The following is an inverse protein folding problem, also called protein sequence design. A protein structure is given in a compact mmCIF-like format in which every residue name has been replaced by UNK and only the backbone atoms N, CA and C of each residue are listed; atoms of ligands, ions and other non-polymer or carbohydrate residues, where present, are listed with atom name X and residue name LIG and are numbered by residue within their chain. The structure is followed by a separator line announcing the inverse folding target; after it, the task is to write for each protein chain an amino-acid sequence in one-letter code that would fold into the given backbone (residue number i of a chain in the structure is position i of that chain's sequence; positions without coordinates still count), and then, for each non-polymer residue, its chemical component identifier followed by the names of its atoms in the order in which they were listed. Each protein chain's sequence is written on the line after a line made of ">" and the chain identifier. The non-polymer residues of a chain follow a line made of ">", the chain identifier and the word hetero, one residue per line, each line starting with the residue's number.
data_IF_748690587812
#
_entry.id   IF_748690587812
#
_cell.length_a   1.000
_cell.length_b   1.000
_cell.length_c   1.000
_cell.angle_alpha   90.00
_cell.angle_beta   90.00
_cell.angle_gamma   90.00
#
_symmetry.space_group_name_H-M   'P 1'
#
loop_
_entity.id
_entity.type
_entity.pdbx_description
1 polymer ?
#
# COMPACT_ATOMS: atom_id res chain seq x y z
N UNK A 1 -1.15 -20.54 -12.71
CA UNK A 1 -2.41 -19.99 -11.92
C UNK A 1 -3.13 -20.29 -13.40
N UNK A 2 -4.71 -20.48 -13.06
CA UNK A 2 -5.64 -20.09 -14.06
C UNK A 2 -6.21 -18.79 -13.96
N UNK A 3 -5.87 -17.90 -15.03
CA UNK A 3 -6.06 -16.40 -15.37
C UNK A 3 -7.93 -16.57 -15.69
N UNK A 4 -8.55 -17.68 -16.68
CA UNK A 4 -9.48 -17.32 -17.24
C UNK A 4 -10.46 -18.09 -16.52
N UNK A 5 -10.25 -18.75 -15.03
CA UNK A 5 -11.26 -19.14 -14.14
C UNK A 5 -11.32 -17.85 -13.46
N UNK A 6 -10.02 -17.22 -12.73
CA UNK A 6 -9.80 -16.01 -11.99
C UNK A 6 -10.54 -14.50 -12.57
N UNK A 7 -10.56 -14.70 -13.28
CA UNK A 7 -11.41 -13.07 -14.33
C UNK A 7 -12.55 -13.50 -14.29
N UNK A 8 -13.55 -14.70 -14.06
CA UNK A 8 -15.34 -14.65 -13.67
C UNK A 8 -15.14 -14.05 -12.46
N UNK A 9 -14.11 -14.17 -11.18
CA UNK A 9 -14.83 -13.74 -10.20
C UNK A 9 -14.64 -11.98 -9.63
N UNK A 10 -14.22 -11.43 -10.88
CA UNK A 10 -14.20 -9.74 -10.56
C UNK A 10 -15.40 -9.40 -11.78
N UNK A 11 -16.85 -9.23 -11.12
CA UNK A 11 -17.75 -8.69 -11.89
C UNK A 11 -17.68 -7.72 -12.84
N UNK A 12 -16.76 -6.04 -12.69
CA UNK A 12 -16.37 -5.46 -13.28
C UNK A 12 -15.75 -5.78 -14.75
N UNK A 13 -14.60 -6.63 -15.03
CA UNK A 13 -14.04 -7.10 -15.84
C UNK A 13 -14.92 -6.79 -17.19
N UNK A 14 -16.23 -7.06 -17.06
CA UNK A 14 -17.61 -7.28 -18.14
C UNK A 14 -17.74 -6.15 -18.42
N UNK A 15 -16.97 -4.88 -17.76
CA UNK A 15 -17.48 -3.24 -18.08
C UNK A 15 -16.80 -2.83 -19.19
N UNK A 16 -17.24 -1.92 -20.11
CA UNK A 16 -17.04 -1.29 -21.54
C UNK A 16 -16.45 0.03 -20.50
N UNK A 17 -15.32 0.63 -21.21
CA UNK A 17 -14.83 1.91 -21.08
C UNK A 17 -14.30 2.64 -22.26
N UNK A 18 -15.00 3.56 -22.74
CA UNK A 18 -14.71 4.62 -24.13
C UNK A 18 -15.24 3.33 -24.80
N UNK A 19 -16.69 2.57 -24.86
CA UNK A 19 -17.06 1.54 -25.74
C UNK A 19 -16.03 0.33 -25.96
N UNK A 20 -14.97 0.28 -25.71
CA UNK A 20 -14.02 -0.83 -25.82
C UNK A 20 -14.45 -1.64 -24.41
N UNK A 21 -14.12 -2.59 -24.44
CA UNK A 21 -13.22 -3.97 -23.35
C UNK A 21 -12.72 -3.33 -22.30
N UNK A 22 -12.67 -3.34 -20.64
CA UNK A 22 -11.62 -2.94 -20.03
C UNK A 22 -10.70 -3.19 -19.70
N UNK A 23 -9.65 -2.67 -19.80
CA UNK A 23 -8.16 -2.83 -19.35
C UNK A 23 -7.83 -1.83 -18.62
N UNK A 24 -7.99 -2.64 -17.37
CA UNK A 24 -7.42 -2.03 -15.88
C UNK A 24 -5.97 -2.21 -15.60
N UNK A 25 -5.64 -1.54 -15.53
CA UNK A 25 -3.67 -1.58 -15.09
C UNK A 25 -3.44 -0.61 -14.75
N UNK A 26 -4.00 0.41 -13.48
CA UNK A 26 -3.94 0.89 -12.29
C UNK A 26 -3.63 0.40 -11.08
N UNK A 27 -3.45 -1.22 -10.90
CA UNK A 27 -3.71 -1.76 -9.83
C UNK A 27 -2.65 -1.45 -8.82
N UNK A 28 -1.69 -0.60 -8.86
CA UNK A 28 -1.31 0.50 -7.99
C UNK A 28 -1.98 1.08 -7.14
N UNK A 29 -3.02 1.99 -7.76
CA UNK A 29 -3.66 3.29 -7.04
C UNK A 29 -4.66 2.17 -6.16
N UNK A 30 -5.60 1.29 -6.96
CA UNK A 30 -6.54 0.27 -6.09
C UNK A 30 -6.98 -0.65 -6.77
N UNK A 31 -6.80 -1.87 -6.72
CA UNK A 31 -7.20 -3.31 -6.98
C UNK A 31 -8.72 -3.25 -6.86
N UNK A 32 -8.92 -4.04 -8.38
CA UNK A 32 -10.23 -4.70 -8.60
C UNK A 32 -10.97 -5.53 -7.13
N UNK A 33 -12.65 -5.87 -7.04
CA UNK A 33 -13.05 -6.45 -5.81
C UNK A 33 -13.40 -7.83 -6.51
N UNK A 34 -12.86 -9.19 -6.22
CA UNK A 34 -13.42 -10.66 -6.37
C UNK A 34 -14.65 -10.67 -5.61
N UNK A 35 -15.97 -11.24 -6.49
CA UNK A 35 -17.15 -11.60 -5.94
C UNK A 35 -17.38 -11.81 -4.48
N UNK A 36 -16.47 -13.32 -4.07
CA UNK A 36 -16.39 -13.35 -2.61
C UNK A 36 -16.28 -11.94 -1.70
N UNK A 37 -14.83 -11.35 -1.59
CA UNK A 37 -15.10 -9.99 -1.06
C UNK A 37 -16.21 -9.86 -1.23
N UNK A 38 -16.83 -9.30 -2.45
CA UNK A 38 -18.62 -8.28 -2.26
C UNK A 38 -19.55 -9.18 -1.65
N UNK A 39 -19.82 -10.43 -1.45
CA UNK A 39 -20.95 -11.01 -0.55
C UNK A 39 -20.10 -11.06 0.59
N UNK A 40 -19.60 -11.09 1.44
CA UNK A 40 -18.78 -10.77 2.42
C UNK A 40 -19.75 -9.37 3.26
N UNK A 41 -19.16 -8.57 2.61
CA UNK A 41 -19.53 -7.10 2.47
C UNK A 41 -21.14 -6.96 2.61
N UNK A 42 -21.72 -8.07 1.34
CA UNK A 42 -23.07 -7.31 0.94
C UNK A 42 -23.84 -8.50 2.54
N UNK A 43 -23.20 -9.44 2.66
CA UNK A 43 -23.36 -10.53 4.15
C UNK A 43 -23.49 -9.73 5.60
N UNK A 44 -22.49 -9.42 5.81
CA UNK A 44 -22.56 -8.29 6.70
C UNK A 44 -24.08 -7.25 6.89
N UNK A 45 -24.08 -6.56 5.38
CA UNK A 45 -25.45 -5.67 5.66
C UNK A 45 -26.55 -6.44 5.51
N UNK A 46 -26.84 -7.03 5.52
CA UNK A 46 -28.31 -7.89 5.38
C UNK A 46 -28.23 -9.10 5.92
N UNK A 47 -27.65 -9.62 6.85
CA UNK A 47 -27.85 -10.59 7.96
C UNK A 47 -27.32 -10.58 9.16
N UNK A 48 -26.11 -9.35 9.25
CA UNK A 48 -25.52 -9.23 10.37
C UNK A 48 -26.01 -7.81 11.34
N UNK A 49 -25.46 -6.94 10.47
CA UNK A 49 -25.75 -5.43 10.59
C UNK A 49 -25.76 -4.93 12.20
N UNK A 50 -25.14 -5.89 12.57
CA UNK A 50 -25.50 -5.41 14.52
C UNK A 50 -23.87 -4.56 14.57
N UNK A 51 -23.55 -4.10 15.76
CA UNK A 51 -22.15 -3.35 16.26
C UNK A 51 -21.38 -4.41 17.07
N UNK A 52 -20.29 -4.05 17.07
CA UNK A 52 -19.34 -5.01 17.70
C UNK A 52 -19.26 -4.48 19.20
N UNK A 53 -18.73 -5.69 20.17
CA UNK A 53 -18.51 -4.99 21.41
C UNK A 53 -20.10 -4.44 22.39
N UNK A 54 -20.85 -4.26 21.57
CA UNK A 54 -21.97 -3.35 22.53
C UNK A 54 -23.55 -4.32 22.70
N UNK A 55 -23.74 -5.42 22.25
CA UNK A 55 -24.96 -6.16 22.64
C UNK A 55 -24.96 -7.33 23.50
N UNK A 56 -26.00 -7.62 24.31
CA UNK A 56 -26.24 -8.86 24.61
C UNK A 56 -27.63 -9.50 23.70
N UNK A 57 -27.29 -9.52 22.53
CA UNK A 57 -28.03 -10.72 21.62
C UNK A 57 -27.32 -11.22 20.23
N UNK A 58 -27.59 -11.95 19.76
CA UNK A 58 -27.36 -13.53 19.10
C UNK A 58 -26.91 -12.26 18.35
N UNK A 59 -27.23 -11.25 17.49
CA UNK A 59 -26.59 -10.90 16.12
C UNK A 59 -25.65 -9.97 16.87
N UNK A 60 -25.12 -9.85 17.69
CA UNK A 60 -23.74 -8.65 18.44
C UNK A 60 -22.41 -9.72 18.62
N UNK A 61 -23.05 -10.97 18.99
CA UNK A 61 -22.50 -11.98 19.06
C UNK A 61 -21.63 -13.12 18.11
N UNK A 62 -22.34 -13.17 16.89
CA UNK A 62 -22.29 -13.29 15.48
C UNK A 62 -21.11 -12.31 15.15
N UNK A 63 -21.66 -10.72 15.18
CA UNK A 63 -20.61 -9.83 14.68
C UNK A 63 -19.01 -9.48 15.17
N UNK A 64 -18.87 -9.88 17.01
CA UNK A 64 -18.15 -9.93 17.32
C UNK A 64 -17.26 -11.36 16.51
N UNK A 65 -18.14 -12.52 16.57
CA UNK A 65 -17.09 -13.34 16.11
C UNK A 65 -16.65 -13.09 14.77
N UNK A 66 -16.76 -12.72 13.90
CA UNK A 66 -16.63 -12.14 12.86
C UNK A 66 -15.32 -11.14 12.90
N UNK A 67 -15.99 -10.09 13.84
CA UNK A 67 -14.67 -9.14 13.85
C UNK A 67 -13.63 -10.00 14.49
N UNK A 68 -13.51 -9.80 15.37
CA UNK A 68 -12.45 -10.59 16.30
C UNK A 68 -12.04 -11.72 15.62
N UNK A 69 -12.16 -12.79 14.47
CA UNK A 69 -11.89 -13.43 13.74
C UNK A 69 -11.44 -12.78 12.35
N UNK A 70 -11.75 -11.82 12.03
CA UNK A 70 -10.95 -11.41 11.10
C UNK A 70 -9.47 -10.47 11.16
N UNK A 71 -9.55 -10.08 13.11
CA UNK A 71 -8.31 -9.68 13.27
C UNK A 71 -7.44 -10.70 13.53
N UNK A 72 -7.54 -11.91 14.30
CA UNK A 72 -7.07 -13.34 14.00
C UNK A 72 -6.53 -14.06 12.64
N UNK A 73 -7.77 -13.68 11.54
CA UNK A 73 -6.97 -13.68 10.28
C UNK A 73 -6.03 -12.98 9.64
N UNK A 74 -5.71 -12.20 10.20
CA UNK A 74 -4.87 -10.80 9.99
C UNK A 74 -3.68 -10.83 10.72
N UNK A 75 -3.74 -11.20 12.07
CA UNK A 75 -2.28 -11.61 12.25
C UNK A 75 -1.87 -13.25 11.64
N UNK A 76 -2.45 -14.04 11.37
CA UNK A 76 -1.51 -15.14 10.64
C UNK A 76 -1.70 -14.74 9.83
N UNK A 77 -1.91 -13.97 8.54
CA UNK A 77 -1.96 -13.12 7.19
C UNK A 77 -0.46 -12.67 7.58
N UNK A 78 -0.03 -11.35 8.39
CA UNK A 78 1.18 -11.44 8.27
C UNK A 78 2.17 -11.92 9.18
N UNK A 79 2.09 -12.97 9.73
CA UNK A 79 2.69 -14.14 10.59
C UNK A 79 2.93 -13.17 11.92
N UNK A 80 1.82 -12.68 12.44
CA UNK A 80 2.27 -11.46 13.61
C UNK A 80 2.07 -12.73 14.75
N UNK A 81 3.07 -12.84 15.75
CA UNK A 81 2.76 -13.26 16.96
C UNK A 81 1.57 -13.58 17.60
N UNK A 82 1.23 -12.22 17.97
CA UNK A 82 -0.27 -11.92 18.77
C UNK A 82 -1.26 -11.47 18.26
N UNK A 83 -2.49 -11.77 18.06
CA UNK A 83 -3.88 -11.07 17.53
C UNK A 83 -3.52 -9.01 18.41
N UNK A 84 -3.08 -8.96 19.32
CA UNK A 84 -3.40 -7.89 20.16
C UNK A 84 -2.03 -6.82 19.29
N UNK A 85 -1.49 -7.41 18.22
CA UNK A 85 -0.48 -6.82 17.70
C UNK A 85 -1.10 -5.87 16.26
N UNK A 86 -2.16 -6.39 16.35
CA UNK A 86 -2.92 -5.88 14.94
C UNK A 86 -4.19 -4.89 15.51
N UNK A 87 -3.99 -3.29 15.32
CA UNK A 87 -4.93 -2.48 14.66
C UNK A 87 -5.76 -1.88 13.42
N UNK A 88 -7.07 -1.80 13.70
CA UNK A 88 -7.45 -1.67 12.56
C UNK A 88 -7.79 -0.19 11.88
N UNK A 89 -7.23 0.07 11.32
CA UNK A 89 -7.19 1.44 10.58
C UNK A 89 -8.15 1.36 9.52
N UNK A 90 -8.54 3.20 8.75
CA UNK A 90 -9.26 3.14 7.24
C UNK A 90 -8.09 2.90 6.50
N UNK A 91 -6.72 2.28 6.83
CA UNK A 91 -5.64 2.38 5.83
C UNK A 91 -4.39 2.25 6.21
N UNK A 92 -3.38 1.96 5.40
CA UNK A 92 -1.89 2.40 5.45
C UNK A 92 -1.96 3.96 5.91
N UNK A 93 -2.65 5.66 5.36
CA UNK A 93 -2.21 6.31 5.56
C UNK A 93 -2.42 6.46 7.23
N UNK A 94 -3.87 5.95 7.49
CA UNK A 94 -4.03 6.37 9.05
C UNK A 94 -3.16 5.69 9.86
N UNK A 95 -2.37 4.03 9.83
CA UNK A 95 -1.86 3.66 10.47
C UNK A 95 -0.27 4.23 10.40
N UNK A 96 0.03 4.55 9.20
CA UNK A 96 1.39 5.16 9.47
C UNK A 96 1.54 6.81 10.15
N UNK A 97 -0.05 7.56 9.90
CA UNK A 97 -0.22 8.95 11.23
C UNK A 97 -0.02 8.33 12.17
N UNK A 98 -0.59 7.17 12.81
CA UNK A 98 -0.70 7.09 14.67
C UNK A 98 0.63 7.01 14.65
N UNK A 99 1.29 6.06 13.94
CA UNK A 99 2.59 5.47 14.71
C UNK A 99 3.66 6.91 14.36
N UNK A 100 3.69 8.00 13.39
CA UNK A 100 4.66 9.31 13.66
C UNK A 100 4.31 10.13 14.34
N UNK A 101 2.75 10.32 14.54
CA UNK A 101 2.56 10.76 15.69
C UNK A 101 3.12 10.52 17.57
N UNK A 102 2.55 9.52 17.74
CA UNK A 102 2.55 8.61 18.80
C UNK A 102 3.96 8.82 19.01
N UNK A 103 5.09 8.37 18.10
CA UNK A 103 6.45 7.98 18.15
C UNK A 103 7.06 9.19 18.85
N UNK A 104 6.94 10.02 17.78
CA UNK A 104 7.34 11.58 17.55
C UNK A 104 6.84 12.10 19.11
N UNK A 105 5.45 12.56 19.16
CA UNK A 105 5.08 13.28 20.42
C UNK A 105 6.11 12.53 21.90
N UNK A 106 6.01 10.98 22.20
CA UNK A 106 6.10 10.10 23.19
C UNK A 106 7.43 9.54 23.26
N UNK A 107 8.36 9.30 22.22
CA UNK A 107 9.44 9.12 22.18
C UNK A 107 10.55 9.74 21.81
N UNK A 108 10.31 10.97 20.59
CA UNK A 108 11.16 11.54 20.02
C UNK A 108 11.73 13.26 20.76
N UNK A 109 12.47 13.62 20.74
CA UNK A 109 13.65 14.95 20.91
C UNK A 109 13.67 15.77 20.32
N UNK A 110 14.30 16.85 20.59
CA UNK A 110 14.30 17.71 19.74
C UNK A 110 15.90 17.27 18.83
N UNK A 111 15.65 17.77 18.23
CA UNK A 111 17.40 17.22 17.09
C UNK A 111 17.35 15.92 16.70
N UNK A 112 16.29 14.93 17.19
CA UNK A 112 16.31 13.66 17.24
C UNK A 112 15.79 13.42 14.76
N UNK A 113 16.33 12.54 14.16
CA UNK A 113 16.67 12.04 12.84
C UNK A 113 15.31 10.68 12.33
N UNK A 114 14.58 11.18 11.87
CA UNK A 114 13.86 10.24 10.84
C UNK A 114 14.84 10.36 9.36
N UNK A 115 14.91 8.77 9.28
CA UNK A 115 15.57 8.74 7.99
C UNK A 115 14.21 7.87 7.10
N UNK A 116 14.06 8.62 6.05
CA UNK A 116 13.22 8.12 4.81
C UNK A 116 14.04 8.10 3.42
N UNK A 117 13.49 8.09 2.57
CA UNK A 117 14.30 8.58 1.06
C UNK A 117 12.94 9.07 0.16
N UNK A 118 13.76 9.18 -1.08
CA UNK A 118 12.90 10.17 -2.01
C UNK A 118 12.05 9.56 -2.87
N UNK A 119 11.87 8.35 -2.77
CA UNK A 119 10.72 7.87 -3.66
C UNK A 119 10.04 7.32 -2.82
N UNK A 120 9.46 7.97 -1.57
CA UNK A 120 8.40 7.81 -0.24
C UNK A 120 6.89 8.13 -1.22
N UNK A 121 5.99 7.44 -1.04
CA UNK A 121 4.74 7.74 -0.69
C UNK A 121 4.40 8.94 0.21
N UNK A 122 3.46 10.31 -0.04
CA UNK A 122 2.98 10.87 0.42
C UNK A 122 2.60 10.51 2.33
N UNK A 123 2.04 9.40 2.03
CA UNK A 123 1.31 8.87 3.58
C UNK A 123 2.43 8.37 4.52
N UNK A 124 3.59 8.22 3.78
CA UNK A 124 4.79 7.57 4.40
C UNK A 124 5.68 8.95 5.14
N UNK A 125 5.87 10.02 5.05
CA UNK A 125 6.50 10.82 4.90
C UNK A 125 6.11 12.76 5.57
N UNK A 126 4.73 12.40 4.80
CA UNK A 126 3.87 13.86 5.55
C UNK A 126 4.22 13.64 7.09
N UNK A 127 3.45 12.24 7.70
CA UNK A 127 2.84 12.68 9.35
C UNK A 127 4.46 12.78 9.87
N UNK A 128 5.35 12.32 9.63
CA UNK A 128 6.94 12.67 10.28
C UNK A 128 6.92 14.48 9.85
N UNK A 129 6.99 14.48 9.16
CA UNK A 129 7.34 16.00 8.58
C UNK A 129 6.27 16.85 9.81
N UNK A 130 5.20 16.65 9.90
CA UNK A 130 4.33 17.61 10.78
C UNK A 130 4.18 16.98 12.05
N UNK A 131 4.42 15.97 12.44
CA UNK A 131 4.63 15.45 14.11
C UNK A 131 5.98 15.66 14.31
N UNK A 132 6.89 16.20 13.39
CA UNK A 132 8.32 17.18 13.79
C UNK A 132 8.34 18.63 14.08
N UNK A 133 7.46 18.89 12.99
CA UNK A 133 7.71 20.40 13.60
C UNK A 133 7.44 20.93 14.76
N UNK A 134 6.70 20.10 15.58
CA UNK A 134 6.41 20.77 16.58
C UNK A 134 7.62 20.55 17.74
N UNK A 135 8.11 19.12 17.26
CA UNK A 135 8.51 18.31 18.63
C UNK A 135 10.44 18.84 18.20
N UNK A 136 10.96 19.76 17.07
CA UNK A 136 11.77 20.01 16.44
C UNK A 136 13.31 18.73 16.06
N UNK A 137 12.52 17.75 15.34
CA UNK A 137 12.65 16.55 14.46
C UNK A 137 13.04 16.76 13.32
N UNK A 138 14.08 16.49 13.07
CA UNK A 138 14.48 16.07 11.54
C UNK A 138 13.90 15.18 10.24
N UNK A 139 13.90 15.50 9.22
CA UNK A 139 13.95 13.74 8.18
C UNK A 139 15.67 14.47 7.52
N UNK A 140 15.66 13.20 7.43
CA UNK A 140 16.94 13.08 6.38
C UNK A 140 16.69 11.88 5.47
N UNK A 141 17.20 11.86 4.43
CA UNK A 141 16.80 10.87 3.29
C UNK A 141 17.81 10.05 2.92
N UNK A 142 17.46 8.77 2.58
CA UNK A 142 18.77 7.62 2.51
C UNK A 142 18.90 8.12 1.12
N UNK A 143 20.38 7.74 0.24
CA UNK A 143 20.18 8.40 -1.43
C UNK A 143 20.19 6.96 -1.93
N UNK A 144 19.21 7.22 -2.96
CA UNK A 144 18.79 5.71 -4.16
C UNK A 144 20.25 6.22 -4.51
N UNK A 145 20.20 4.52 -5.43
CA UNK A 145 21.01 4.01 -5.88
C UNK A 145 20.99 4.78 -7.17
N UNK A 146 21.78 4.49 -8.70
CA UNK A 146 21.87 4.79 -10.30
C UNK A 146 20.11 4.45 -10.77
N UNK A 147 19.30 3.27 -10.02
CA UNK A 147 18.36 2.70 -10.43
C UNK A 147 17.13 2.87 -9.43
N UNK A 148 17.11 3.60 -8.81
CA UNK A 148 15.83 4.81 -7.50
C UNK A 148 15.96 3.25 -6.54
N UNK A 149 17.47 2.53 -5.93
CA UNK A 149 17.04 1.86 -5.14
C UNK A 149 17.27 2.18 -3.78
N UNK A 150 17.05 1.89 -3.10
CA UNK A 150 17.35 2.12 -1.32
C UNK A 150 18.62 0.56 -1.69
N UNK A 151 19.92 0.88 -0.90
CA UNK A 151 20.60 -0.45 -1.01
C UNK A 151 21.28 0.35 0.73
N UNK A 152 21.55 -0.89 1.42
CA UNK A 152 22.15 -1.49 2.71
C UNK A 152 23.44 -0.17 2.66
N UNK A 153 24.42 -0.02 1.60
CA UNK A 153 25.38 0.15 1.64
C UNK A 153 24.89 1.86 1.84
N UNK A 154 24.20 2.61 0.80
CA UNK A 154 23.28 3.95 0.59
C UNK A 154 22.87 4.17 2.14
N UNK A 155 22.25 3.31 2.47
CA UNK A 155 21.30 3.30 4.34
C UNK A 155 22.63 3.71 5.02
N UNK A 156 23.58 3.13 5.38
CA UNK A 156 25.06 3.31 6.49
C UNK A 156 25.33 4.15 6.24
N UNK A 157 25.95 4.82 4.98
CA UNK A 157 26.22 6.17 4.88
C UNK A 157 25.94 7.49 5.61
N UNK A 158 24.34 6.89 5.87
CA UNK A 158 23.45 8.55 6.40
C UNK A 158 23.54 8.03 7.84
N UNK A 159 23.82 7.14 8.46
CA UNK A 159 23.74 6.62 9.80
C UNK A 159 24.33 7.74 10.49
N UNK A 160 23.41 8.31 11.55
CA UNK A 160 24.43 8.74 12.80
C UNK A 160 23.83 8.79 14.20
N UNK A 161 24.25 8.54 14.93
CA UNK A 161 23.68 8.68 16.49
C UNK A 161 22.26 9.28 16.68
N UNK A 162 21.86 10.47 15.48
CA UNK A 162 21.11 11.25 16.11
C UNK A 162 19.66 10.70 15.52
N UNK A 163 19.65 9.40 14.84
CA UNK A 163 18.82 8.91 13.90
C UNK A 163 17.70 7.55 14.81
N UNK A 164 17.07 7.95 14.75
CA UNK A 164 16.07 7.09 15.91
C UNK A 164 14.55 6.47 15.43
N UNK A 165 14.50 6.84 14.21
CA UNK A 165 13.57 5.95 13.13
C UNK A 165 14.10 6.12 11.66
N UNK A 166 13.67 4.83 11.25
CA UNK A 166 13.65 4.75 9.84
C UNK A 166 12.22 4.39 9.15
N UNK A 167 11.96 5.38 8.32
CA UNK A 167 10.49 5.39 7.96
C UNK A 167 10.60 4.71 6.19
N UNK A 168 10.12 3.86 5.92
CA UNK A 168 10.58 3.66 4.31
C UNK A 168 9.08 2.16 3.97
N UNK A 169 9.30 2.62 2.52
CA UNK A 169 8.27 1.63 2.28
C UNK A 169 9.12 0.08 1.71
N UNK A 170 8.44 -1.20 2.10
CA UNK A 170 9.07 -2.43 1.56
C UNK A 170 8.84 -2.69 0.38
N UNK A 171 8.07 -1.69 -0.70
CA UNK A 171 8.03 -1.83 -2.36
C UNK A 171 7.47 -0.36 -2.61
N UNK A 172 8.78 -0.07 -3.29
CA UNK A 172 8.08 1.83 -4.51
C UNK A 172 6.74 1.28 -4.68
N UNK A 173 5.96 2.48 -5.10
CA UNK A 173 4.63 2.97 -5.27
C UNK A 173 4.84 3.20 -6.38
N UNK A 174 6.08 3.52 -7.48
CA UNK A 174 6.19 4.19 -8.60
C UNK A 174 7.31 3.05 -9.29
N UNK A 175 8.58 3.14 -8.60
CA UNK A 175 9.88 2.14 -9.07
C UNK A 175 9.42 0.29 -8.65
N UNK A 176 8.70 0.03 -8.21
CA UNK A 176 8.48 -1.45 -7.74
C UNK A 176 9.76 -2.21 -7.20
N UNK A 177 10.45 -1.64 -6.67
CA UNK A 177 11.69 -1.98 -5.81
C UNK A 177 11.23 -2.72 -4.68
N UNK A 178 12.51 -3.45 -4.31
CA UNK A 178 11.98 -4.17 -2.84
C UNK A 178 13.26 -3.68 -2.01
N UNK A 179 12.76 -3.27 -0.99
CA UNK A 179 14.02 -2.66 0.27
C UNK A 179 14.61 -3.50 0.93
N UNK A 180 15.73 -3.54 0.92
CA UNK A 180 16.27 -4.38 1.83
C UNK A 180 15.59 -4.32 3.14
N UNK A 181 14.39 -4.56 4.17
CA UNK A 181 13.94 -4.22 4.65
C UNK A 181 14.65 -5.64 6.08
N UNK A 182 14.99 -6.64 6.15
CA UNK A 182 15.65 -7.43 7.23
C UNK A 182 16.90 -6.87 7.44
N UNK A 183 18.11 -6.57 6.66
CA UNK A 183 18.97 -6.13 6.57
C UNK A 183 18.66 -4.81 7.24
N UNK A 184 18.36 -3.99 7.08
CA UNK A 184 18.12 -2.49 7.86
C UNK A 184 17.50 -2.69 9.34
N UNK A 185 16.31 -3.51 9.33
CA UNK A 185 15.67 -4.00 11.09
C UNK A 185 17.07 -4.33 11.45
N UNK A 186 18.03 -5.25 11.05
CA UNK A 186 19.02 -6.04 11.73
C UNK A 186 20.00 -4.50 12.26
N UNK A 187 20.93 -3.84 11.58
CA UNK A 187 21.14 -2.21 11.77
C UNK A 187 20.46 -1.43 12.99
N UNK A 188 19.20 -1.71 12.54
CA UNK A 188 18.53 -0.53 13.30
C UNK A 188 18.20 -1.36 14.88
N UNK A 189 17.75 -2.14 15.14
CA UNK A 189 17.85 -2.65 16.37
C UNK A 189 19.31 -2.52 16.98
N UNK A 190 20.52 -2.68 16.63
CA UNK A 190 21.56 -2.89 16.59
C UNK A 190 22.07 -1.47 17.61
N UNK A 191 21.42 0.09 16.94
CA UNK A 191 21.66 1.12 17.35
C UNK A 191 20.26 1.45 18.18
N UNK A 192 19.38 0.54 18.38
CA UNK A 192 18.11 1.25 19.02
C UNK A 192 17.35 1.71 18.58
N UNK A 193 17.23 1.71 17.23
CA UNK A 193 16.24 2.40 16.41
C UNK A 193 15.17 1.98 15.89
N UNK A 194 14.01 2.69 15.68
CA UNK A 194 13.08 2.43 15.37
C UNK A 194 12.44 1.94 13.62
N UNK A 195 12.05 0.85 13.67
CA UNK A 195 11.80 0.30 12.16
C UNK A 195 10.62 0.57 11.58
N UNK A 196 10.24 1.60 10.80
CA UNK A 196 8.35 1.64 10.42
C UNK A 196 8.21 1.75 8.72
N UNK A 197 7.38 0.58 8.56
CA UNK A 197 7.42 -0.26 7.21
C UNK A 197 6.26 0.46 6.53
N UNK A 198 5.89 1.13 5.10
CA UNK A 198 5.28 1.28 4.81
C UNK A 198 4.46 -0.44 3.75
N UNK A 199 3.77 -1.27 4.18
CA UNK A 199 3.44 -2.22 3.75
C UNK A 199 2.26 -2.24 2.26
N UNK A 200 1.84 -0.97 1.78
CA UNK A 200 0.83 -0.44 1.27
C UNK A 200 1.23 -1.38 -0.33
N UNK A 201 2.11 -1.31 -0.82
CA UNK A 201 2.35 -1.77 -2.01
C UNK A 201 3.85 -3.46 -1.85
N UNK A 202 3.33 -3.63 -0.94
CA UNK A 202 4.03 -5.02 -1.00
C UNK A 202 2.61 -6.62 -0.33
N UNK A 203 2.20 -6.03 0.44
CA UNK A 203 0.51 -6.78 1.17
C UNK A 203 -0.21 -7.46 0.20
N UNK A 204 -0.33 -6.54 -0.79
CA UNK A 204 -1.48 -7.02 -2.13
C UNK A 204 -0.20 -8.10 -3.04
N UNK A 205 1.26 -8.22 -2.58
CA UNK A 205 1.92 -9.10 -3.84
C UNK A 205 2.72 -10.23 -3.23
N UNK A 206 3.62 -9.92 -2.12
CA UNK A 206 4.10 -10.92 -1.46
C UNK A 206 3.90 -11.37 -0.15
N UNK A 207 4.61 -12.10 0.28
CA UNK A 207 3.84 -13.16 1.23
C UNK A 207 5.06 -11.93 2.46
N UNK A 208 3.97 -11.99 3.43
CA UNK A 208 4.59 -10.76 4.83
C UNK A 208 4.57 -11.98 5.88
N UNK A 209 5.80 -11.88 6.46
CA UNK A 209 6.48 -12.71 7.66
C UNK A 209 7.08 -11.11 8.67
N UNK A 210 6.54 -10.91 9.28
CA UNK A 210 6.65 -8.95 10.17
C UNK A 210 7.42 -10.16 11.23
N UNK A 211 7.71 -10.91 11.63
CA UNK A 211 8.40 -11.66 12.51
C UNK A 211 9.89 -12.01 11.76
N UNK A 212 9.75 -12.29 10.60
CA UNK A 212 11.27 -12.72 9.79
C UNK A 212 11.85 -11.36 9.36
N UNK A 213 10.70 -10.12 8.93
CA UNK A 213 11.00 -9.13 8.81
C UNK A 213 11.90 -7.97 9.75
N UNK A 214 11.12 -8.45 11.27
CA UNK A 214 11.52 -7.77 12.47
C UNK A 214 11.20 -6.29 12.63
N UNK A 215 10.12 -5.74 11.65
CA UNK A 215 10.07 -4.50 11.40
C UNK A 215 9.05 -4.10 12.99
N UNK A 216 9.54 -2.89 13.31
CA UNK A 216 8.49 -2.33 14.82
C UNK A 216 7.48 -2.53 14.63
N UNK A 217 6.68 -1.29 13.43
CA UNK A 217 5.63 -1.29 12.96
C UNK A 217 5.53 -1.62 11.05
N UNK A 218 4.18 -1.77 10.63
CA UNK A 218 3.95 -2.32 9.61
C UNK A 218 2.60 -2.07 9.28
N UNK A 219 2.22 -0.99 8.02
CA UNK A 219 1.34 -0.44 7.91
C UNK A 219 0.16 -0.97 6.58
N UNK A 220 -0.68 -1.39 5.98
CA UNK A 220 -1.12 -1.76 4.89
C UNK A 220 -3.04 -1.56 4.66
N UNK A 221 -2.81 -1.27 3.56
CA UNK A 221 -4.68 -0.89 3.18
C UNK A 221 -5.40 -2.17 2.10
N UNK A 222 -6.36 -2.41 2.63
CA UNK A 222 -7.28 -3.48 1.88
C UNK A 222 -7.27 -2.92 0.17
N UNK A 223 -7.89 -2.18 -0.04
CA UNK A 223 -8.12 -1.68 -0.96
C UNK A 223 -7.04 -2.28 -2.72
N UNK A 224 -6.23 -2.14 -1.85
CA UNK A 224 -4.85 -2.57 -2.74
C UNK A 224 -4.64 -3.96 -2.54
N UNK A 225 -4.85 -4.79 -2.38
CA UNK A 225 -5.34 -6.54 -1.83
C UNK A 225 -6.52 -6.95 -2.58
N UNK A 226 -7.08 -6.31 -3.45
CA UNK A 226 -8.79 -7.17 -3.49
C UNK A 226 -9.77 -6.62 -2.73
N UNK A 227 -9.59 -5.92 -1.28
CA UNK A 227 -10.05 -5.60 -0.03
C UNK A 227 -10.96 -4.60 -0.33
N UNK A 228 -12.08 -3.70 0.62
CA UNK A 228 -12.84 -3.27 0.57
C UNK A 228 -12.10 -1.74 0.68
N UNK A 229 -12.59 -0.72 0.69
CA UNK A 229 -11.91 0.90 0.63
C UNK A 229 -12.52 1.14 2.02
N UNK A 230 -11.32 1.97 2.43
CA UNK A 230 -11.66 2.75 4.11
C UNK A 230 -11.34 2.02 4.98
N UNK A 231 -10.99 1.24 4.82
CA UNK A 231 -10.31 -0.16 5.58
C UNK A 231 -8.83 -0.75 5.52
N UNK A 232 -8.26 -0.78 6.27
CA UNK A 232 -6.35 -1.31 6.31
C UNK A 232 -6.15 -2.06 8.13
N UNK A 233 -4.86 -2.40 8.21
CA UNK A 233 -4.52 -2.61 9.22
C UNK A 233 -2.81 -2.00 9.54
N UNK A 234 -2.28 -1.58 10.71
CA UNK A 234 -1.88 -1.52 11.45
C UNK A 234 -1.17 -2.56 12.36
N UNK A 235 0.33 -3.06 11.66
CA UNK A 235 0.86 -3.83 12.99
C UNK A 235 1.77 -3.25 13.69
N UNK A 236 1.62 -3.36 14.89
CA UNK A 236 3.21 -2.68 15.19
C UNK A 236 3.24 -4.27 16.56
N UNK A 237 4.63 -4.24 17.33
CA UNK A 237 5.37 -4.81 17.83
C UNK A 237 4.37 -4.82 19.63
N UNK A 238 4.32 -5.99 20.77
CA UNK A 238 2.95 -5.51 21.49
C UNK A 238 3.56 -5.08 22.28
N UNK A 239 5.36 -5.20 22.66
CA UNK A 239 6.21 -4.04 23.10
C UNK A 239 5.77 -2.42 23.22
N UNK A 240 5.56 -2.14 21.70
CA UNK A 240 5.17 -0.81 21.46
C UNK A 240 3.75 -0.16 21.62
N UNK A 241 3.31 -0.97 21.43
CA UNK A 241 1.75 -1.05 21.74
C UNK A 241 1.58 -0.62 22.89
N UNK A 242 2.05 -1.36 23.54
CA UNK A 242 1.25 -1.58 25.37
C UNK A 242 1.90 -0.53 25.99
N UNK A 243 3.60 0.14 25.40
CA UNK A 243 3.80 1.41 26.08
C UNK A 243 3.31 2.74 25.50
N UNK A 244 3.02 2.81 24.26
CA UNK A 244 2.29 4.09 23.04
C UNK A 244 0.98 4.15 23.76
N UNK A 245 0.62 5.54 23.95
CA UNK A 245 -0.77 6.28 24.52
C UNK A 245 -1.13 6.48 22.81
N UNK A 246 -2.87 6.48 23.04
CA UNK A 246 -3.56 6.47 21.48
C UNK A 246 -3.15 7.87 21.08
N UNK A 247 -3.80 8.70 20.60
CA UNK A 247 -3.88 9.89 19.90
C UNK A 247 -4.87 10.42 19.57
N UNK A 248 -6.31 9.30 18.92
CA UNK A 248 -7.96 8.77 19.28
C UNK A 248 -8.19 8.71 20.45
N UNK A 249 -9.20 9.47 21.23
CA UNK A 249 -10.03 9.19 22.61
C UNK A 249 -11.09 8.79 22.09
N UNK A 250 -12.28 8.02 22.24
CA UNK A 250 -13.45 7.80 22.28
C UNK A 250 -14.38 6.60 22.80
N UNK A 251 -15.57 6.40 22.31
CA UNK A 251 -16.09 4.98 22.87
C UNK A 251 -15.32 3.88 22.25
N UNK A 252 -15.37 2.74 22.58
CA UNK A 252 -14.80 1.46 22.40
C UNK A 252 -13.32 1.37 23.20
N UNK A 253 -12.85 2.49 23.14
CA UNK A 253 -11.13 2.51 23.48
C UNK A 253 -10.93 2.60 25.14
N UNK A 254 -11.82 3.32 25.72
CA UNK A 254 -11.93 3.17 27.41
C UNK A 254 -12.54 2.34 27.93
N UNK A 255 -12.30 1.87 29.55
CA UNK A 255 -12.47 0.96 30.03
C UNK A 255 -13.59 2.08 31.35
N UNK A 256 -12.94 3.01 31.39
CA UNK A 256 -13.67 3.78 32.52
C UNK A 256 -13.16 4.95 32.00
N UNK A 257 -13.80 6.20 32.78
CA UNK A 257 -13.63 7.38 32.68
C UNK A 257 -14.94 8.38 33.56
N UNK A 258 -14.59 8.94 34.14
CA UNK A 258 -15.27 9.93 35.37
C UNK A 258 -14.91 11.57 35.47
N UNK A 259 -16.02 12.25 36.34
CA UNK A 259 -16.05 13.78 36.66
C UNK A 259 -14.84 14.46 37.00
N UNK A 260 -13.75 13.46 37.23
CA UNK A 260 -12.51 13.91 37.67
C UNK A 260 -11.53 13.94 36.73
N UNK A 261 -11.80 13.73 36.00
CA UNK A 261 -11.32 13.54 34.37
C UNK A 261 -10.09 12.21 34.30
N UNK A 262 -10.76 11.42 35.72
CA UNK A 262 -9.38 10.11 35.33
C UNK A 262 -9.90 9.22 34.33
N UNK A 263 -9.19 8.58 33.62
CA UNK A 263 -8.99 7.79 32.16
C UNK A 263 -8.53 6.30 32.35
N UNK A 264 -9.19 5.48 32.10
CA UNK A 264 -8.64 4.24 32.10
C UNK A 264 -8.88 3.32 30.45
N UNK A 265 -7.71 3.34 29.62
CA UNK A 265 -7.92 2.60 28.75
C UNK A 265 -8.36 1.33 28.48
N UNK A 266 -8.64 0.59 27.20
CA UNK A 266 -8.93 -0.68 27.54
C UNK A 266 -7.23 -0.96 26.77
N UNK A 267 -7.22 -2.65 27.02
CA UNK A 267 -5.83 -3.04 26.83
C UNK A 267 -5.61 -2.93 25.48
N UNK A 268 -4.50 -3.13 24.39
CA UNK A 268 -4.01 -3.42 23.27
C UNK A 268 -4.87 -4.40 22.55
N UNK A 269 -5.21 -4.91 21.71
CA UNK A 269 -5.29 -3.17 20.73
C UNK A 269 -6.55 -2.18 20.64
N UNK A 270 -7.55 -2.46 21.15
CA UNK A 270 -8.40 -1.42 21.66
C UNK A 270 -8.55 -0.46 21.82
N UNK A 271 -7.28 0.10 23.05
CA UNK A 271 -7.11 1.56 23.04
C UNK A 271 -6.92 2.62 21.74
N UNK A 272 -6.79 1.45 20.69
CA UNK A 272 -6.05 2.22 19.85
C UNK A 272 -7.39 2.57 18.60
N UNK A 273 -9.07 1.68 18.67
CA UNK A 273 -10.00 1.92 17.84
C UNK A 273 -11.11 2.58 18.68
N UNK A 274 -10.87 3.70 18.57
CA UNK A 274 -12.08 4.57 19.45
C UNK A 274 -13.26 4.84 17.73
N UNK A 275 -14.30 4.92 18.80
CA UNK A 275 -15.63 4.49 18.15
C UNK A 275 -16.05 3.64 17.47
N UNK A 276 -17.09 3.25 16.98
CA UNK A 276 -17.59 2.36 16.08
C UNK A 276 -16.39 1.83 14.55
N UNK A 277 -15.71 0.85 14.41
CA UNK A 277 -15.17 0.25 13.61
C UNK A 277 -15.55 -0.08 12.43
N UNK A 278 -15.41 0.25 10.86
CA UNK A 278 -16.05 -0.18 9.62
C UNK A 278 -15.72 -1.58 9.74
N UNK A 279 -17.01 -2.77 10.09
CA UNK A 279 -17.11 -3.75 10.39
C UNK A 279 -17.03 -4.56 9.23
N UNK A 280 -17.95 -4.01 8.20
CA UNK A 280 -18.01 -4.69 6.82
C UNK A 280 -16.90 -4.62 6.43
N UNK A 281 -15.89 -3.43 6.53
CA UNK A 281 -14.81 -3.29 5.57
C UNK A 281 -13.64 -4.53 6.26
N UNK A 282 -13.68 -4.49 7.35
CA UNK A 282 -12.72 -5.46 8.43
C UNK A 282 -12.95 -7.00 7.86
N UNK A 283 -14.63 -7.34 8.07
CA UNK A 283 -14.49 -8.80 7.25
C UNK A 283 -14.52 -8.61 5.66
N UNK A 284 -14.63 -7.75 4.90
CA UNK A 284 -14.53 -7.75 3.98
C UNK A 284 -12.71 -8.07 3.35
N UNK A 285 -12.21 -7.01 3.95
CA UNK A 285 -10.66 -7.59 3.99
C UNK A 285 -10.09 -8.27 4.54
N UNK A 286 -10.83 -9.63 5.84
CA UNK A 286 -10.48 -10.79 6.05
C UNK A 286 -10.82 -11.64 4.91
N UNK A 287 -11.63 -11.51 3.81
CA UNK A 287 -12.36 -12.76 2.96
C UNK A 287 -11.17 -12.07 1.31
N UNK A 288 -10.51 -10.99 1.20
CA UNK A 288 -9.82 -10.81 0.39
C UNK A 288 -8.38 -11.42 0.86
N UNK A 289 -8.36 -11.58 1.82
CA UNK A 289 -7.48 -12.56 2.76
C UNK A 289 -7.04 -14.03 2.08
N UNK A 290 -8.59 -14.53 2.88
CA UNK A 290 -8.72 -15.63 2.47
C UNK A 290 -8.44 -16.46 0.60
N UNK A 291 -8.65 -14.93 -0.05
CA UNK A 291 -8.97 -15.81 -1.36
C UNK A 291 -7.58 -15.36 -1.87
N UNK A 292 -6.50 -14.25 -1.54
CA UNK A 292 -5.29 -14.44 -2.19
C UNK A 292 -4.48 -15.23 -1.98
N UNK A 293 -4.75 -16.47 -0.73
CA UNK A 293 -4.26 -16.96 -0.02
C UNK A 293 -4.57 -18.39 -0.52
N UNK A 294 -5.85 -18.82 -1.21
CA UNK A 294 -6.11 -19.64 -2.34
C UNK A 294 -5.41 -20.02 -3.46
N UNK A 295 -5.14 -18.57 -3.77
CA UNK A 295 -4.62 -18.30 -4.82
C UNK A 295 -2.73 -18.67 -4.58
N UNK A 296 -2.11 -18.03 -3.74
CA UNK A 296 -1.01 -18.12 -3.48
C UNK A 296 -0.28 -17.34 -3.84
N UNK A 297 0.44 -16.43 -3.37
CA UNK A 297 1.01 -14.58 -3.67
C UNK A 297 2.10 -15.06 -4.47
N UNK A 298 2.88 -16.30 -4.10
CA UNK A 298 3.80 -16.66 -5.02
C UNK A 298 3.36 -16.73 -6.24
N UNK A 299 2.08 -17.36 -6.58
CA UNK A 299 2.03 -17.43 -8.31
C UNK A 299 1.48 -16.37 -8.72
N UNK A 300 0.97 -14.91 -8.14
CA UNK A 300 0.02 -13.91 -8.09
C UNK A 300 1.60 -13.47 -8.74
N UNK A 301 2.84 -13.26 -7.41
CA UNK A 301 3.54 -12.20 -7.66
C UNK A 301 4.40 -12.66 -9.29
N UNK A 302 4.76 -14.02 -8.93
CA UNK A 302 4.76 -14.59 -10.50
C UNK A 302 4.55 -14.22 -11.66
N UNK A 303 3.02 -14.26 -11.79
CA UNK A 303 2.36 -13.84 -13.10
C UNK A 303 2.60 -12.06 -13.12
N UNK A 304 2.86 -11.40 -12.28
CA UNK A 304 2.74 -10.30 -12.57
C UNK A 304 4.13 -9.78 -13.45
N UNK A 305 5.11 -10.65 -12.67
CA UNK A 305 6.71 -10.01 -13.11
C UNK A 305 6.90 -11.25 -14.87
N UNK A 306 5.97 -12.08 -14.91
CA UNK A 306 6.04 -12.45 -16.41
C UNK A 306 5.19 -11.48 -17.20
N UNK A 307 4.22 -11.02 -17.12
CA UNK A 307 3.63 -9.98 -17.87
C UNK A 307 4.55 -8.64 -17.62
N UNK A 308 5.07 -8.52 -16.93
CA UNK A 308 6.12 -7.21 -17.02
C UNK A 308 7.44 -7.23 -18.11
N UNK A 309 7.68 -8.54 -17.48
CA UNK A 309 9.03 -8.63 -18.78
C UNK A 309 8.37 -9.02 -20.12
N UNK A 310 7.13 -9.77 -20.28
CA UNK A 310 6.44 -9.75 -21.60
C UNK A 310 6.42 -8.28 -22.00
N UNK A 311 5.91 -7.57 -20.96
CA UNK A 311 5.88 -5.89 -21.56
C UNK A 311 7.20 -5.28 -22.07
N UNK A 312 8.09 -5.39 -21.06
CA UNK A 312 9.69 -4.83 -21.17
C UNK A 312 10.19 -5.74 -22.66
N UNK A 313 10.13 -6.47 -23.37
CA UNK A 313 10.49 -7.22 -24.18
C UNK A 313 9.64 -6.60 -25.56
N UNK A 314 8.71 -6.17 -25.64
CA UNK A 314 7.95 -5.33 -26.50
C UNK A 314 8.36 -4.17 -26.80
N UNK A 315 8.46 -3.38 -25.40
CA UNK A 315 8.61 -2.01 -25.38
C UNK A 315 10.02 -1.87 -26.04
N UNK A 316 10.99 -2.55 -25.46
CA UNK A 316 11.83 -2.43 -26.31
C UNK A 316 11.83 -2.37 -27.74
N UNK A 317 11.03 -3.35 -28.41
CA UNK A 317 10.92 -3.67 -29.68
C UNK A 317 10.51 -2.42 -30.12
N UNK A 318 9.42 -1.68 -29.89
CA UNK A 318 9.13 -0.53 -30.19
C UNK A 318 10.31 0.52 -30.67
N UNK A 319 11.14 0.73 -29.48
CA UNK A 319 11.66 2.05 -29.26
C UNK A 319 11.39 3.12 -29.04
N UNK A 320 10.41 3.64 -29.11
CA UNK A 320 9.67 4.48 -28.17
C UNK A 320 9.11 4.68 -26.90
N UNK A 321 9.50 4.07 -26.04
CA UNK A 321 9.17 3.88 -24.58
C UNK A 321 10.28 4.03 -23.98
N UNK A 322 10.30 4.76 -22.60
CA UNK A 322 11.32 4.88 -21.92
C UNK A 322 10.79 4.21 -20.52
N UNK A 323 11.27 3.31 -20.25
CA UNK A 323 11.00 2.62 -19.08
C UNK A 323 12.02 2.84 -17.39
N UNK A 324 11.37 3.45 -16.45
CA UNK A 324 12.48 3.86 -15.63
C UNK A 324 13.17 3.20 -14.21
N UNK A 325 12.16 1.52 -14.49
CA UNK A 325 12.18 0.24 -13.42
C UNK A 325 12.03 -0.79 -14.54
N UNK A 326 13.29 -1.12 -15.15
CA UNK A 326 13.50 -2.27 -16.39
C UNK A 326 13.64 -3.25 -14.97
N UNK A 327 14.57 -3.49 -14.16
CA UNK A 327 15.53 -4.32 -13.16
C UNK A 327 14.30 -4.73 -11.69
N UNK A 328 13.33 -3.53 -12.02
CA UNK A 328 12.42 -4.31 -10.71
C UNK A 328 11.13 -5.34 -10.84
N UNK A 329 11.71 -6.29 -9.96
CA UNK A 329 10.85 -7.82 -9.48
C UNK A 329 9.30 -7.70 -8.98
N UNK A 330 8.82 -6.92 -9.68
CA UNK A 330 6.97 -6.66 -9.70
C UNK A 330 6.14 -6.19 -10.85
N UNK A 331 4.98 -6.26 -10.63
CA UNK A 331 4.31 -6.01 -11.86
C UNK A 331 4.22 -4.38 -12.03
N UNK A 332 4.47 -3.36 -11.76
CA UNK A 332 4.71 -2.14 -12.09
C UNK A 332 5.77 -1.63 -12.96
N UNK A 333 5.30 -0.92 -13.78
CA UNK A 333 6.20 -0.91 -14.97
C UNK A 333 5.54 1.25 -15.12
N UNK A 334 6.57 1.94 -14.84
CA UNK A 334 6.93 3.34 -14.81
C UNK A 334 7.51 3.83 -16.07
N UNK A 335 6.66 4.19 -17.07
CA UNK A 335 7.51 4.72 -18.23
C UNK A 335 6.87 6.11 -18.71
N UNK A 336 7.13 6.49 -19.86
CA UNK A 336 7.68 7.82 -20.46
C UNK A 336 7.75 7.34 -22.03
N UNK A 337 6.47 8.05 -23.07
CA UNK A 337 6.90 7.96 -24.42
C UNK A 337 7.43 8.91 -24.99
N UNK A 338 8.22 8.62 -26.07
CA UNK A 338 8.68 9.54 -27.26
C UNK A 338 8.15 9.57 -28.31
N UNK A 339 8.11 10.91 -28.75
CA UNK A 339 7.66 11.17 -30.26
C UNK A 339 8.85 11.85 -31.00
N UNK A 340 9.39 11.04 -31.60
CA UNK A 340 11.08 11.41 -32.26
C UNK A 340 11.92 11.84 -30.70
N UNK A 341 12.22 12.79 -30.98
CA UNK A 341 13.22 13.19 -29.07
C UNK A 341 12.04 14.19 -28.50
N UNK A 342 11.03 14.37 -28.67
CA UNK A 342 10.20 15.27 -28.01
C UNK A 342 9.44 13.80 -26.96
N UNK A 343 9.76 13.92 -25.67
CA UNK A 343 8.47 13.21 -24.47
C UNK A 343 7.37 13.98 -24.77
N UNK A 344 6.43 12.65 -24.92
CA UNK A 344 4.77 13.07 -24.76
C UNK A 344 4.46 14.05 -23.07
N UNK A 345 3.60 14.27 -23.15
CA UNK A 345 2.99 14.59 -21.00
C UNK A 345 2.02 13.62 -21.00
N UNK A 346 3.02 12.54 -19.90
CA UNK A 346 1.94 11.62 -19.20
C UNK A 346 0.65 11.34 -19.46
N UNK A 347 -0.11 12.85 -18.93
CA UNK A 347 -1.67 12.84 -18.87
C UNK A 347 -1.51 12.77 -20.28
N UNK A 348 -1.46 13.33 -21.25
CA UNK A 348 -1.97 13.35 -22.44
C UNK A 348 -1.64 11.67 -23.25
N UNK A 349 -0.53 10.79 -22.80
CA UNK A 349 -0.65 9.27 -23.03
C UNK A 349 -1.82 8.82 -22.13
N UNK A 350 -1.68 9.01 -21.03
CA UNK A 350 -2.78 8.32 -20.62
C UNK A 350 -4.31 8.53 -21.20
N UNK A 351 -4.84 9.76 -21.22
CA UNK A 351 -5.57 10.19 -21.95
C UNK A 351 -5.73 9.31 -23.01
N UNK A 352 -5.19 9.34 -23.77
CA UNK A 352 -5.11 8.60 -25.12
C UNK A 352 -4.89 7.33 -25.14
N UNK A 353 -4.45 6.91 -24.10
CA UNK A 353 -5.10 5.29 -23.85
C UNK A 353 -6.60 4.86 -23.10
N UNK A 354 -6.77 6.12 -22.74
CA UNK A 354 -8.29 5.78 -22.14
C UNK A 354 -9.32 5.29 -23.74
N UNK A 355 -9.23 5.99 -24.98
CA UNK A 355 -9.79 6.09 -25.83
C UNK A 355 -9.75 4.72 -26.38
N UNK A 356 -8.85 4.03 -25.85
CA UNK A 356 -8.75 2.26 -26.52
C UNK A 356 -9.27 1.73 -25.00
N UNK A 357 -9.63 1.84 -23.96
CA UNK A 357 -10.07 1.27 -22.96
C UNK A 357 -9.28 0.80 -22.44
N UNK A 358 -8.16 1.47 -21.93
CA UNK A 358 -6.91 1.14 -20.84
C UNK A 358 -6.83 1.82 -20.17
N UNK A 359 -6.74 1.85 -18.80
CA UNK A 359 -6.75 2.34 -17.61
C UNK A 359 -5.26 2.37 -16.98
N UNK A 360 -4.53 3.43 -17.52
CA UNK A 360 -3.05 3.31 -16.67
C UNK A 360 -3.23 5.09 -15.74
N UNK A 361 -2.28 4.88 -14.71
CA UNK A 361 -1.93 6.41 -13.78
C UNK A 361 -1.03 7.23 -14.86
N UNK A 362 -1.21 8.83 -14.18
CA UNK A 362 -0.33 9.93 -15.11
C UNK A 362 0.51 10.46 -13.65
N UNK A 363 1.36 10.92 -14.04
CA UNK A 363 1.87 12.00 -12.82
C UNK A 363 2.41 11.88 -12.12
N UNK A 364 2.54 12.55 -10.79
CA UNK A 364 3.90 12.20 -9.87
C UNK A 364 3.71 10.88 -9.07
N UNK A 365 2.58 10.29 -9.30
CA UNK A 365 1.86 9.04 -8.13
C UNK A 365 2.07 9.36 -6.28
N UNK A 366 1.68 10.68 -6.23
CA UNK A 366 1.94 10.79 -4.58
C UNK A 366 3.06 10.10 -4.06
N UNK A 367 4.35 10.93 -5.33
CA UNK A 367 5.87 10.64 -4.53
C UNK A 367 6.33 11.85 -5.51
N UNK A 368 6.47 12.64 -4.62
CA UNK A 368 6.32 14.00 -4.75
C UNK A 368 8.37 14.17 -5.37
N UNK A 369 8.80 13.77 -4.54
CA UNK A 369 10.39 14.00 -4.56
C UNK A 369 10.69 12.95 -5.84
N UNK A 370 10.60 12.32 -6.16
CA UNK A 370 10.84 11.42 -6.73
C UNK A 370 11.15 12.13 -8.35
N UNK A 371 9.76 12.86 -8.88
CA UNK A 371 10.44 13.55 -9.99
C UNK A 371 12.35 14.32 -10.41
N UNK A 372 12.30 14.52 -8.90
CA UNK A 372 13.90 15.21 -9.49
C UNK A 372 14.82 14.27 -9.62
N UNK A 373 14.63 12.84 -8.81
CA UNK A 373 15.86 11.70 -9.13
C UNK A 373 15.33 11.15 -10.54
N UNK A 374 14.47 11.17 -11.35
CA UNK A 374 14.26 10.64 -12.34
C UNK A 374 14.07 11.93 -13.76
N UNK A 375 14.67 12.93 -13.26
CA UNK A 375 14.44 14.05 -14.21
C UNK A 375 13.53 14.63 -15.14
N UNK A 376 12.15 14.06 -14.30
CA UNK A 376 10.75 13.61 -15.36
C UNK A 376 9.88 14.52 -14.36
N UNK A 377 8.87 15.61 -15.04
CA UNK A 377 8.01 15.93 -14.10
C UNK A 377 6.80 15.00 -14.06
N UNK A 378 6.62 14.27 -14.66
CA UNK A 378 5.75 13.16 -14.09
C UNK A 378 6.09 11.68 -15.14
N UNK A 379 5.62 10.91 -14.93
CA UNK A 379 5.49 9.33 -15.50
C UNK A 379 3.90 8.58 -15.26
N UNK A 380 3.71 7.96 -16.80
CA UNK A 380 2.96 7.04 -17.07
C UNK A 380 3.37 5.83 -15.88
N UNK A 381 2.29 5.19 -15.08
CA UNK A 381 2.57 4.06 -14.91
C UNK A 381 1.09 3.36 -14.71
N UNK A 382 1.86 1.81 -15.84
CA UNK A 382 0.92 0.46 -15.66
C UNK A 382 1.37 -0.66 -14.43
N UNK A 383 0.62 -0.81 -13.84
CA UNK A 383 0.47 -1.58 -12.85
C UNK A 383 -0.60 -3.32 -13.00
N UNK A 384 0.13 -3.97 -13.18
CA UNK A 384 -0.15 -5.33 -13.67
C UNK A 384 -0.44 -6.16 -12.34
N UNK A 385 -1.56 -7.33 -12.17
CA UNK A 385 -1.96 -7.79 -10.91
C UNK A 385 -2.68 -9.11 -11.31
N UNK A 386 -3.03 -9.96 -10.29
CA UNK A 386 -3.57 -11.26 -10.93
C UNK A 386 -4.83 -11.65 -11.65
N UNK A 387 -5.50 -10.74 -12.40
CA UNK A 387 -6.48 -11.07 -13.05
C UNK A 387 -6.62 -10.31 -14.62
N UNK A 388 -4.71 -10.04 -14.90
CA UNK A 388 -4.17 -9.34 -16.21
C UNK A 388 -4.05 -10.32 -17.23
N UNK A 389 -3.67 -10.47 -18.29
CA UNK A 389 -3.01 -10.89 -19.39
C UNK A 389 -2.17 -10.56 -20.06
N UNK A 390 -1.76 -11.53 -21.28
CA UNK A 390 -0.63 -10.99 -22.15
C UNK A 390 -1.07 -10.14 -23.29
N UNK A 391 -3.00 -10.46 -23.62
CA UNK A 391 -3.61 -10.09 -24.32
C UNK A 391 -4.04 -8.22 -24.16
N UNK A 392 -3.72 -8.42 -22.99
CA UNK A 392 -4.29 -6.81 -22.23
C UNK A 392 -2.95 -6.06 -22.30
N UNK A 393 -1.83 -6.88 -22.22
CA UNK A 393 -0.08 -6.17 -22.69
C UNK A 393 0.02 -6.04 -23.81
N UNK A 394 -0.76 -6.68 -25.04
CA UNK A 394 -0.43 -6.62 -26.26
C UNK A 394 -1.03 -5.40 -26.75
N UNK A 395 -2.57 -4.91 -26.02
CA UNK A 395 -3.30 -4.12 -26.39
C UNK A 395 -2.57 -2.70 -25.98
N UNK A 396 -2.00 -2.68 -24.74
CA UNK A 396 -1.46 -1.54 -24.28
C UNK A 396 0.08 -1.28 -25.15
N UNK A 397 0.89 -2.17 -25.93
CA UNK A 397 1.75 -1.87 -26.67
C UNK A 397 1.04 -1.46 -28.16
N UNK A 398 0.37 -2.19 -28.57
CA UNK A 398 -0.49 -1.81 -29.71
C UNK A 398 -1.08 0.03 -30.39
N UNK A 399 -1.59 0.39 -29.17
CA UNK A 399 -1.48 1.64 -28.24
C UNK A 399 -0.70 2.50 -28.30
N UNK A 400 0.11 1.78 -27.38
CA UNK A 400 1.85 2.77 -27.24
C UNK A 400 2.47 3.16 -28.72
N UNK A 401 2.08 2.23 -29.87
CA UNK A 401 2.69 2.08 -31.20
C UNK A 401 2.61 3.17 -31.68
N UNK A 402 1.68 3.71 -31.52
CA UNK A 402 0.77 5.11 -32.45
C UNK A 402 0.54 6.39 -31.84
N UNK A 403 1.05 6.40 -30.41
CA UNK A 403 0.90 7.23 -29.56
C UNK A 403 2.12 8.27 -30.27
N UNK A 404 1.95 9.67 -30.78
CA UNK A 404 2.45 10.62 -31.13
C UNK A 404 2.08 11.85 -30.37
N UNK A 405 2.68 13.07 -30.32
CA UNK A 405 2.05 13.84 -29.79
C UNK A 405 0.80 14.57 -30.36
N UNK A 406 1.02 14.53 -31.66
CA UNK A 406 -0.32 14.82 -32.94
C UNK A 406 -1.81 14.05 -32.04
N UNK A 407 -1.69 12.81 -32.40
CA UNK A 407 -2.48 11.63 -31.76
C UNK A 407 -3.33 11.98 -30.31
N UNK A 408 -2.02 12.56 -29.39
CA UNK A 408 -2.45 12.27 -28.03
C UNK A 408 -3.06 13.91 -27.72
N UNK A 409 -3.04 14.74 -28.12
CA UNK A 409 -3.44 16.18 -28.46
C UNK A 409 -4.75 16.17 -29.19
N UNK A 410 -5.08 15.30 -30.39
CA UNK A 410 -6.31 15.17 -31.15
C UNK A 410 -7.51 14.95 -30.18
N UNK A 411 -7.17 14.36 -29.57
CA UNK A 411 -8.58 13.71 -28.39
C UNK A 411 -8.85 14.40 -27.68
N UNK A 412 -8.31 15.91 -27.37
CA UNK A 412 -9.02 16.78 -26.91
C UNK A 412 -10.15 18.35 -27.84
N UNK A 413 -9.84 17.55 -29.33
CA UNK A 413 -10.84 18.63 -29.76
C UNK A 413 -11.55 17.89 -30.99
#
# INVERSE_FOLDING_TARGET
>A
MDISKIRKDFPILTRKMSDKPLVYLDNGATTLKPQPVIDAVVNYYTYLGANAHRGDYEMSAQVDAAFEGARVRTQKFLNAKHKEEIVFTSGSSEGLNLVAMMVTEQLLHEGDVILSDESEHASSILPWMQAGKKKGTKIDYIPLDEEGKITVENFKRVLTDQVKVVAIAMVSNVLGFVAPVKEIAKICHERGILLVIDGAQSTPHLNIDVQDLDCDFYAFSAHKMCGPTGVGALYGKKKWLDQLEPIFYGGESNARFDKSCSLTLKETPLKFESGTQPIEGVIGMAAAMDYLDAIGKENIHAHEVELKEYFLKKAKALGNIVVYNENAKSGIVTFNVKDKDQMIFAQDVASYLNTFGIAVRSGQHCAKLLPEVLKTPGTCRASFYLYNTKEEVDQLIDALKNATVENCVSIFF
#
